data_IF_847067087844
#
_entry.id   IF_847067087844
#
_cell.length_a   1.000
_cell.length_b   1.000
_cell.length_c   1.000
_cell.angle_alpha   90.00
_cell.angle_beta   90.00
_cell.angle_gamma   90.00
#
_symmetry.space_group_name_H-M   'P 1'
#
loop_
_entity.id
_entity.type
_entity.pdbx_description
1 polymer ?
#
# COMPACT_ATOMS: atom_id res chain seq x y z
N UNK A 1 -53.47 2.58 -17.06
CA UNK A 1 -53.39 3.54 -15.97
C UNK A 1 -51.68 3.76 -15.91
N UNK A 2 -51.31 4.98 -16.50
CA UNK A 2 -50.04 5.55 -16.12
C UNK A 2 -49.98 6.59 -15.37
N UNK A 3 -49.81 6.23 -14.50
CA UNK A 3 -49.59 7.76 -13.25
C UNK A 3 -47.59 8.07 -13.39
N UNK A 4 -48.10 9.36 -13.85
CA UNK A 4 -46.92 10.44 -14.33
C UNK A 4 -46.84 10.31 -12.26
N UNK A 5 -45.91 10.90 -11.86
CA UNK A 5 -45.31 11.82 -11.03
C UNK A 5 -44.05 12.39 -11.49
N UNK A 6 -44.50 13.98 -11.47
CA UNK A 6 -43.36 14.84 -11.59
C UNK A 6 -43.31 15.61 -10.56
N UNK A 7 -41.60 15.10 -9.87
CA UNK A 7 -41.18 16.25 -8.72
C UNK A 7 -40.23 16.58 -9.35
N UNK A 8 -40.52 18.48 -9.44
CA UNK A 8 -40.12 19.79 -9.70
C UNK A 8 -39.42 19.49 -8.50
N UNK A 9 -38.36 19.98 -7.80
CA UNK A 9 -37.35 20.35 -6.73
C UNK A 9 -36.26 20.53 -6.21
N UNK A 10 -35.06 21.59 -7.04
CA UNK A 10 -34.08 21.33 -6.28
C UNK A 10 -33.82 22.01 -5.29
N UNK A 11 -33.45 20.96 -3.80
CA UNK A 11 -33.05 21.00 -3.00
C UNK A 11 -31.53 21.66 -2.70
N UNK A 12 -31.54 23.19 -3.18
CA UNK A 12 -30.11 24.50 -2.58
C UNK A 12 -29.80 24.40 -1.64
N UNK A 13 -29.37 23.37 -1.12
CA UNK A 13 -28.31 23.34 0.78
C UNK A 13 -27.89 25.37 0.35
N UNK A 14 -28.49 26.06 0.87
CA UNK A 14 -27.42 27.22 0.77
C UNK A 14 -27.42 27.47 2.33
N UNK A 15 -26.31 27.47 2.87
CA UNK A 15 -25.36 27.31 3.79
C UNK A 15 -25.34 29.23 4.11
N UNK A 16 -26.12 30.22 3.50
CA UNK A 16 -26.39 31.17 3.92
C UNK A 16 -25.77 32.27 5.61
N UNK A 17 -24.70 31.94 5.66
CA UNK A 17 -23.63 32.85 7.13
C UNK A 17 -23.19 33.67 6.30
N UNK A 18 -24.19 35.00 4.90
CA UNK A 18 -23.92 36.26 5.16
C UNK A 18 -23.81 36.81 6.46
N UNK A 19 -23.00 37.64 6.80
CA UNK A 19 -22.64 38.15 8.01
C UNK A 19 -23.49 39.96 6.68
N UNK A 20 -24.48 39.90 7.08
CA UNK A 20 -25.06 41.17 7.13
C UNK A 20 -24.71 42.44 8.31
N UNK A 21 -23.19 42.58 8.35
CA UNK A 21 -23.15 43.49 9.15
C UNK A 21 -23.82 45.02 8.85
N UNK A 22 -24.68 45.22 9.02
CA UNK A 22 -25.74 46.70 9.24
C UNK A 22 -24.44 47.47 9.93
N UNK A 23 -23.90 48.46 9.06
CA UNK A 23 -23.06 49.71 9.29
C UNK A 23 -23.90 50.58 9.97
N UNK A 24 -23.75 50.62 11.47
CA UNK A 24 -24.20 51.58 12.43
C UNK A 24 -23.69 52.98 11.51
N UNK A 25 -24.96 53.28 10.90
CA UNK A 25 -25.10 54.88 10.20
C UNK A 25 -25.92 55.39 11.83
N UNK A 26 -24.77 56.25 12.35
CA UNK A 26 -25.02 57.14 13.27
C UNK A 26 -25.64 58.42 12.79
N UNK A 27 -27.10 58.18 13.04
CA UNK A 27 -28.20 58.94 12.81
C UNK A 27 -27.97 59.77 13.98
N UNK A 28 -27.31 60.82 14.23
CA UNK A 28 -27.55 62.16 14.97
C UNK A 28 -28.76 62.74 15.40
N UNK A 29 -29.83 62.24 15.56
CA UNK A 29 -31.05 63.24 16.07
C UNK A 29 -30.77 64.27 17.05
N UNK A 30 -30.34 65.40 17.02
CA UNK A 30 -29.99 66.31 17.85
C UNK A 30 -31.03 66.57 18.80
N UNK A 31 -31.03 66.35 20.23
CA UNK A 31 -32.00 66.73 21.39
C UNK A 31 -31.73 67.89 21.43
N UNK A 32 -32.44 68.92 20.94
CA UNK A 32 -33.06 70.09 21.72
C UNK A 32 -32.39 70.15 23.54
N UNK A 33 -31.49 70.32 23.68
CA UNK A 33 -31.21 70.87 25.44
C UNK A 33 -32.52 72.46 25.23
N UNK A 34 -33.83 71.79 25.65
CA UNK A 34 -34.30 73.13 26.42
C UNK A 34 -33.72 72.90 27.53
N UNK A 35 -33.10 74.02 28.03
CA UNK A 35 -32.97 74.79 29.09
C UNK A 35 -34.60 75.22 29.71
N UNK A 36 -34.89 74.26 30.67
CA UNK A 36 -35.54 74.61 31.72
C UNK A 36 -35.23 73.40 32.76
N UNK A 37 -33.93 74.10 33.75
CA UNK A 37 -33.52 73.77 34.58
C UNK A 37 -33.23 74.82 35.59
N UNK A 38 -34.46 75.34 36.09
CA UNK A 38 -34.45 76.34 37.16
C UNK A 38 -36.07 76.07 37.62
N UNK A 39 -36.32 75.60 38.51
CA UNK A 39 -37.30 75.43 39.55
C UNK A 39 -37.82 73.87 40.22
N UNK A 40 -36.90 73.35 40.75
CA UNK A 40 -37.00 71.76 41.26
C UNK A 40 -37.15 72.01 42.23
N UNK A 41 -38.29 72.36 42.47
CA UNK A 41 -39.31 72.33 43.97
C UNK A 41 -37.93 71.20 45.63
N UNK A 42 -37.65 70.94 46.42
CA UNK A 42 -36.84 70.47 47.48
C UNK A 42 -37.40 69.04 47.48
N UNK A 43 -38.75 68.75 47.55
CA UNK A 43 -39.57 68.10 48.30
C UNK A 43 -40.29 66.73 46.95
N UNK A 44 -39.79 66.88 45.53
CA UNK A 44 -40.12 65.70 44.87
C UNK A 44 -39.08 64.33 44.96
N UNK A 45 -39.45 63.69 45.36
CA UNK A 45 -39.00 62.08 45.46
C UNK A 45 -38.70 61.71 43.40
N UNK A 46 -37.60 61.56 43.88
CA UNK A 46 -37.36 60.97 42.15
C UNK A 46 -37.86 60.00 42.23
N UNK A 47 -39.15 60.47 40.15
CA UNK A 47 -40.25 59.34 40.02
C UNK A 47 -38.83 58.00 39.89
N UNK A 48 -39.13 56.73 40.19
CA UNK A 48 -38.38 55.52 39.95
C UNK A 48 -38.54 55.41 38.97
N UNK A 49 -37.25 55.25 38.07
CA UNK A 49 -37.55 54.59 36.63
C UNK A 49 -37.71 53.89 36.46
N UNK A 50 -38.83 53.75 35.48
CA UNK A 50 -39.90 52.59 34.88
C UNK A 50 -39.13 51.61 34.59
N UNK A 51 -38.88 50.31 35.61
CA UNK A 51 -38.34 49.19 35.16
C UNK A 51 -38.60 48.57 34.17
N UNK A 52 -37.46 48.35 33.39
CA UNK A 52 -37.67 47.68 31.46
C UNK A 52 -38.89 46.78 31.22
N UNK A 53 -39.61 46.78 30.19
CA UNK A 53 -40.79 45.82 30.29
C UNK A 53 -39.97 44.52 30.36
N UNK A 54 -40.80 43.73 31.09
CA UNK A 54 -40.44 42.18 31.09
C UNK A 54 -40.26 41.33 29.95
N UNK A 55 -40.78 42.01 28.70
CA UNK A 55 -40.53 41.47 27.51
C UNK A 55 -39.17 41.69 26.65
N UNK A 56 -38.81 43.15 26.92
CA UNK A 56 -37.38 43.47 26.54
C UNK A 56 -36.36 43.06 27.05
N UNK A 57 -36.71 42.59 28.44
CA UNK A 57 -35.70 41.91 29.48
C UNK A 57 -35.05 40.98 29.03
N UNK A 58 -36.71 40.26 28.26
CA UNK A 58 -36.25 38.60 27.91
C UNK A 58 -35.81 38.59 26.58
N UNK A 59 -35.89 39.70 25.43
CA UNK A 59 -35.56 39.73 24.48
C UNK A 59 -34.14 39.79 24.33
N UNK A 60 -33.55 40.99 24.84
CA UNK A 60 -32.35 41.42 25.30
C UNK A 60 -31.61 39.78 25.82
N UNK A 61 -31.98 39.22 26.67
CA UNK A 61 -31.18 38.12 27.46
C UNK A 61 -31.42 36.93 26.14
N UNK A 62 -32.42 36.61 25.51
CA UNK A 62 -32.25 35.62 24.44
C UNK A 62 -30.83 35.87 23.32
N UNK A 63 -30.73 37.23 23.23
CA UNK A 63 -29.95 38.07 21.76
C UNK A 63 -28.71 37.65 22.64
N UNK A 64 -28.34 37.85 24.27
CA UNK A 64 -26.85 37.96 25.15
C UNK A 64 -26.76 35.94 24.81
N UNK A 65 -27.59 35.32 24.82
CA UNK A 65 -27.36 33.89 24.65
C UNK A 65 -26.97 33.34 23.23
N UNK A 66 -27.97 33.95 22.60
CA UNK A 66 -27.38 33.62 21.11
C UNK A 66 -25.84 34.13 20.57
N UNK A 67 -25.56 35.30 21.12
CA UNK A 67 -23.97 35.33 20.82
C UNK A 67 -23.06 34.68 21.60
N UNK A 68 -23.42 34.49 22.78
CA UNK A 68 -22.59 33.41 23.96
C UNK A 68 -22.67 32.00 22.99
N UNK A 69 -24.00 31.30 22.43
CA UNK A 69 -23.72 30.23 21.97
C UNK A 69 -22.61 30.27 20.52
N UNK A 70 -23.02 31.37 19.24
CA UNK A 70 -22.17 31.41 18.44
C UNK A 70 -20.90 31.88 18.96
N UNK A 71 -20.13 32.09 19.48
CA UNK A 71 -18.83 32.71 20.10
C UNK A 71 -18.37 31.29 19.99
N UNK A 72 -19.12 30.41 21.39
CA UNK A 72 -18.57 29.22 21.92
C UNK A 72 -18.45 28.22 20.90
N UNK A 73 -19.68 28.46 20.01
CA UNK A 73 -19.41 27.37 18.40
C UNK A 73 -18.28 27.69 18.18
N UNK A 74 -17.75 28.69 17.51
CA UNK A 74 -16.69 29.84 16.66
C UNK A 74 -15.55 29.39 17.12
N UNK A 75 -15.48 29.29 18.65
CA UNK A 75 -14.54 29.11 19.75
C UNK A 75 -13.80 27.20 19.80
N UNK A 76 -15.02 26.46 19.38
CA UNK A 76 -14.05 24.84 19.68
C UNK A 76 -13.29 24.58 18.26
N UNK A 77 -13.10 23.29 18.30
CA UNK A 77 -12.21 22.96 17.41
C UNK A 77 -13.28 22.09 16.39
N UNK A 78 -12.69 22.00 14.74
CA UNK A 78 -13.45 21.57 14.23
C UNK A 78 -14.05 20.09 14.11
N UNK A 79 -13.29 19.15 14.93
CA UNK A 79 -13.76 17.96 16.25
C UNK A 79 -14.75 17.77 17.10
N UNK A 80 -14.64 18.76 18.10
CA UNK A 80 -15.44 19.41 19.14
C UNK A 80 -16.77 19.68 18.69
N UNK A 81 -16.87 20.41 17.62
CA UNK A 81 -18.16 20.90 17.31
C UNK A 81 -18.96 19.82 16.38
N UNK A 82 -18.26 19.34 15.82
CA UNK A 82 -18.74 17.84 14.60
C UNK A 82 -19.21 16.96 16.27
N UNK A 83 -18.20 16.98 17.40
CA UNK A 83 -19.07 15.87 18.31
C UNK A 83 -20.42 16.49 19.12
N UNK A 84 -20.21 17.79 19.37
CA UNK A 84 -21.47 18.68 19.72
C UNK A 84 -22.64 18.48 19.08
N UNK A 85 -22.84 18.62 17.46
CA UNK A 85 -23.71 18.64 16.90
C UNK A 85 -24.42 16.90 16.44
N UNK A 86 -23.47 16.25 16.41
CA UNK A 86 -24.23 14.52 16.50
C UNK A 86 -24.57 14.35 17.39
N UNK A 87 -24.69 14.65 18.88
CA UNK A 87 -24.70 14.73 20.23
C UNK A 87 -26.60 15.17 20.12
N UNK A 88 -26.43 16.77 20.15
CA UNK A 88 -27.57 17.56 19.68
C UNK A 88 -28.50 16.89 18.73
N UNK A 89 -28.10 16.60 17.74
CA UNK A 89 -28.60 15.59 16.66
C UNK A 89 -29.63 14.12 17.40
N UNK A 90 -28.85 13.54 17.87
CA UNK A 90 -29.68 12.02 18.54
C UNK A 90 -29.84 12.98 20.14
N UNK A 91 -30.30 13.99 21.03
CA UNK A 91 -30.74 14.14 21.21
C UNK A 91 -32.69 14.92 21.10
N UNK A 92 -32.29 15.69 20.06
CA UNK A 92 -33.62 16.34 19.63
C UNK A 92 -34.53 15.01 18.34
N UNK A 93 -33.95 14.15 17.60
CA UNK A 93 -34.80 13.45 16.84
C UNK A 93 -34.72 12.28 17.18
N UNK A 94 -33.42 11.65 18.27
CA UNK A 94 -33.55 10.21 18.62
C UNK A 94 -32.99 9.24 16.97
N UNK A 95 -31.54 9.11 17.65
CA UNK A 95 -30.89 8.08 16.66
C UNK A 95 -29.48 7.44 17.98
N UNK A 96 -29.16 6.68 17.54
CA UNK A 96 -27.88 5.55 18.04
C UNK A 96 -26.63 6.45 18.24
N UNK A 97 -25.60 6.57 18.50
CA UNK A 97 -24.30 6.93 17.69
C UNK A 97 -23.63 6.00 17.40
N UNK A 98 -23.75 4.88 17.40
CA UNK A 98 -24.13 3.50 16.13
C UNK A 98 -24.09 4.31 14.68
N UNK A 99 -25.01 4.62 14.79
CA UNK A 99 -25.62 4.35 13.13
C UNK A 99 -25.04 6.19 12.45
N UNK A 100 -24.03 6.60 13.05
CA UNK A 100 -22.66 7.49 12.69
C UNK A 100 -21.53 6.78 12.34
N UNK A 101 -21.71 5.42 12.26
CA UNK A 101 -20.35 4.70 12.57
C UNK A 101 -19.61 4.05 11.25
N UNK A 102 -19.06 5.17 10.85
CA UNK A 102 -18.61 4.71 9.33
C UNK A 102 -17.86 2.86 8.89
N UNK A 103 -18.64 2.93 7.67
CA UNK A 103 -18.38 1.60 7.73
C UNK A 103 -16.58 1.41 7.17
N UNK A 104 -16.13 0.62 7.77
CA UNK A 104 -14.22 0.26 7.17
C UNK A 104 -14.04 -0.83 6.33
N UNK A 105 -15.14 -1.62 5.78
CA UNK A 105 -15.13 -2.68 5.14
C UNK A 105 -14.46 -2.11 3.83
N UNK A 106 -14.91 -1.25 3.78
CA UNK A 106 -13.82 -0.63 2.03
C UNK A 106 -12.79 -0.29 2.32
N UNK A 107 -12.25 0.34 3.63
CA UNK A 107 -11.38 1.47 3.42
C UNK A 107 -9.69 0.41 3.43
N UNK A 108 -9.21 0.92 1.44
CA UNK A 108 -7.97 0.14 1.56
C UNK A 108 -7.34 1.35 2.40
N UNK A 109 -5.88 0.65 2.81
CA UNK A 109 -4.91 1.41 3.53
C UNK A 109 -4.02 1.40 1.99
N UNK A 110 -3.04 2.90 1.90
CA UNK A 110 -2.09 2.74 0.96
C UNK A 110 -1.05 1.94 1.19
N UNK A 111 -0.88 0.50 2.33
CA UNK A 111 0.02 -0.44 2.02
C UNK A 111 -0.46 -1.44 1.35
N UNK A 112 -1.88 -1.36 1.55
CA UNK A 112 -2.88 -2.65 1.21
C UNK A 112 -2.70 -2.30 -0.44
N UNK A 113 -3.14 -1.11 -1.02
CA UNK A 113 -2.85 -0.14 -2.55
C UNK A 113 -1.56 -1.21 -2.93
N UNK A 114 -0.32 -0.71 -2.09
CA UNK A 114 0.71 -1.26 -2.82
C UNK A 114 0.94 -2.88 -2.72
N UNK A 115 0.79 -4.02 -1.66
CA UNK A 115 0.12 -4.92 -1.80
C UNK A 115 -0.65 -5.72 -3.28
N UNK A 116 -1.52 -4.53 -3.43
CA UNK A 116 -2.18 -5.28 -4.54
C UNK A 116 -1.77 -4.77 -6.02
N UNK A 117 -1.07 -3.57 -6.47
CA UNK A 117 -0.12 -3.42 -7.15
C UNK A 117 0.96 -3.68 -7.23
N UNK A 118 1.74 -4.17 -6.37
CA UNK A 118 3.27 -3.73 -7.15
C UNK A 118 3.43 -4.92 -7.31
N UNK A 119 4.78 -4.19 -8.40
CA UNK A 119 5.05 -5.26 -9.29
C UNK A 119 6.95 -5.66 -9.38
N UNK A 120 7.18 -6.90 -9.79
CA UNK A 120 8.74 -6.53 -9.11
C UNK A 120 9.56 -6.63 -10.18
N UNK A 121 9.34 -6.29 -11.38
CA UNK A 121 9.44 -5.35 -12.86
C UNK A 121 8.64 -4.35 -13.07
N UNK A 122 8.87 -3.70 -13.67
CA UNK A 122 7.93 -2.47 -14.55
C UNK A 122 8.65 -1.84 -15.51
N UNK A 123 7.73 -2.85 -16.31
CA UNK A 123 7.83 -2.61 -17.76
C UNK A 123 6.92 -1.11 -18.53
N UNK A 124 7.93 -0.65 -19.90
CA UNK A 124 7.42 0.56 -20.08
C UNK A 124 5.45 0.58 -20.95
N UNK A 125 5.61 -0.55 -21.14
CA UNK A 125 4.19 -0.93 -21.21
C UNK A 125 3.21 -0.35 -20.09
N UNK A 126 2.98 -0.73 -19.28
CA UNK A 126 3.02 -0.60 -17.81
C UNK A 126 2.40 1.18 -17.55
N UNK A 127 3.32 1.51 -18.03
CA UNK A 127 3.34 3.17 -18.04
C UNK A 127 2.10 4.07 -18.62
N UNK A 128 1.85 3.25 -19.92
CA UNK A 128 0.48 3.37 -20.24
C UNK A 128 -1.03 3.55 -19.89
N UNK A 129 -0.85 2.52 -18.60
CA UNK A 129 -2.08 2.57 -17.92
C UNK A 129 -1.99 2.53 -16.75
N UNK A 130 -1.32 3.98 -16.27
CA UNK A 130 -0.79 4.39 -14.97
C UNK A 130 -2.03 4.95 -14.17
N UNK A 131 -2.94 4.44 -13.55
CA UNK A 131 -3.67 4.55 -12.24
C UNK A 131 -3.31 5.62 -11.00
N UNK A 132 -3.44 6.67 -10.04
CA UNK A 132 -2.83 6.63 -8.67
C UNK A 132 -2.15 5.43 -8.12
N UNK A 133 -3.05 4.14 -7.59
CA UNK A 133 -2.32 3.14 -7.34
C UNK A 133 -1.09 2.25 -7.68
N UNK A 134 -0.94 2.62 -9.45
CA UNK A 134 0.04 1.89 -9.76
C UNK A 134 1.41 3.14 -9.78
N UNK A 135 1.03 4.60 -9.75
CA UNK A 135 1.70 5.58 -9.68
C UNK A 135 2.35 5.70 -8.03
N UNK A 136 1.61 4.92 -7.19
CA UNK A 136 1.99 5.00 -5.59
C UNK A 136 2.75 4.14 -5.57
N UNK A 137 2.87 2.37 -6.38
CA UNK A 137 3.48 1.11 -6.28
C UNK A 137 5.18 1.35 -7.06
N UNK A 138 5.07 2.44 -8.11
CA UNK A 138 5.94 3.28 -8.62
C UNK A 138 6.98 3.40 -8.24
N UNK A 139 6.45 4.46 -7.28
CA UNK A 139 7.39 5.51 -5.92
C UNK A 139 7.78 4.75 -4.80
N UNK A 140 7.34 3.94 -4.57
CA UNK A 140 8.05 2.80 -3.70
C UNK A 140 8.92 1.84 -4.37
N UNK A 141 8.85 1.67 -5.44
CA UNK A 141 9.35 0.66 -6.61
C UNK A 141 10.97 1.56 -6.48
N UNK A 142 10.70 2.84 -6.91
CA UNK A 142 12.03 3.78 -7.28
C UNK A 142 12.76 3.95 -6.72
N UNK A 143 12.12 3.58 -5.12
CA UNK A 143 13.23 4.11 -4.06
C UNK A 143 13.82 2.83 -3.49
N UNK A 144 13.37 1.43 -3.98
CA UNK A 144 14.39 0.54 -3.66
C UNK A 144 15.78 0.86 -4.06
N UNK A 145 16.91 -0.43 -3.52
CA UNK A 145 17.84 -0.68 -3.83
C UNK A 145 18.17 -1.68 -4.65
N UNK A 146 18.19 -1.71 -5.54
CA UNK A 146 18.25 -2.85 -7.26
C UNK A 146 19.24 -3.35 -7.31
N UNK A 147 20.29 -2.99 -7.05
CA UNK A 147 22.04 -3.64 -7.35
C UNK A 147 22.18 -5.16 -6.84
N UNK A 148 21.59 -5.49 -5.68
CA UNK A 148 22.09 -6.76 -5.11
C UNK A 148 20.75 -7.36 -4.74
N UNK A 149 20.12 -8.59 -5.00
CA UNK A 149 19.70 -9.09 -3.97
C UNK A 149 19.82 -10.02 -2.62
N UNK A 150 19.01 -10.32 -2.11
CA UNK A 150 18.57 -10.87 -0.74
C UNK A 150 18.47 -12.11 -1.29
N UNK A 151 18.39 -13.59 -0.93
CA UNK A 151 18.22 -14.75 -0.95
C UNK A 151 17.77 -15.65 -0.31
N UNK A 152 16.62 -16.37 0.19
CA UNK A 152 16.66 -17.17 1.06
C UNK A 152 16.64 -18.73 0.45
N UNK A 153 18.28 -19.40 1.30
CA UNK A 153 18.54 -20.61 0.52
C UNK A 153 18.14 -21.70 1.48
N UNK A 154 17.24 -21.74 1.95
CA UNK A 154 16.74 -22.59 2.75
C UNK A 154 16.26 -23.96 2.61
N UNK A 155 15.43 -23.72 1.95
CA UNK A 155 15.02 -24.95 0.49
C UNK A 155 15.54 -25.29 -0.24
N UNK A 156 17.04 -24.79 -0.52
CA UNK A 156 17.75 -25.07 -1.80
C UNK A 156 17.97 -26.63 -2.29
N UNK A 157 17.28 -27.77 -1.32
CA UNK A 157 17.81 -29.13 -1.98
C UNK A 157 16.26 -29.54 -2.68
N UNK A 158 15.34 -28.65 -2.05
CA UNK A 158 13.68 -28.71 -3.16
C UNK A 158 14.41 -27.89 -4.72
N UNK A 159 15.52 -27.34 -4.96
CA UNK A 159 15.69 -26.60 -5.73
C UNK A 159 14.17 -25.06 -5.56
N UNK A 160 13.97 -25.05 -4.69
CA UNK A 160 13.27 -23.69 -4.23
C UNK A 160 14.29 -22.53 -3.43
N UNK A 161 14.87 -21.23 -4.28
CA UNK A 161 15.01 -20.16 -3.92
C UNK A 161 13.49 -19.34 -3.86
N UNK A 162 14.06 -18.33 -2.77
CA UNK A 162 13.35 -16.95 -3.36
C UNK A 162 14.63 -15.77 -2.70
N UNK A 163 13.94 -14.92 -3.70
CA UNK A 163 14.82 -13.88 -3.94
C UNK A 163 14.23 -12.81 -3.52
N UNK A 164 14.48 -11.51 -2.81
CA UNK A 164 14.12 -10.05 -2.60
C UNK A 164 15.14 -8.67 -2.46
N UNK A 165 14.47 -7.56 -2.96
CA UNK A 165 15.19 -6.28 -2.72
C UNK A 165 15.53 -6.54 -1.44
N UNK A 166 16.63 -5.39 -1.32
CA UNK A 166 17.11 -4.75 -0.25
C UNK A 166 16.56 -3.83 0.47
N UNK A 167 16.08 -3.75 1.55
CA UNK A 167 15.42 -3.16 2.37
C UNK A 167 16.71 -2.04 3.40
N UNK A 168 16.25 -0.63 3.57
CA UNK A 168 16.76 0.45 3.72
C UNK A 168 17.79 -0.08 4.74
N UNK A 169 17.26 -0.42 5.98
CA UNK A 169 18.21 -0.66 7.12
C UNK A 169 19.37 -2.02 7.06
N UNK A 170 19.23 -3.02 5.94
CA UNK A 170 19.84 -3.89 5.27
C UNK A 170 21.49 -3.05 4.54
N UNK A 171 20.50 -2.58 3.99
CA UNK A 171 21.52 -1.26 2.85
C UNK A 171 22.88 -0.51 3.38
N UNK A 172 22.01 -0.20 4.46
CA UNK A 172 22.72 0.84 5.72
C UNK A 172 23.95 -0.14 6.34
N UNK A 173 23.27 -1.60 6.52
CA UNK A 173 24.26 -2.90 7.10
C UNK A 173 25.36 -3.00 6.44
N UNK A 174 24.94 -2.79 5.20
CA UNK A 174 25.87 -3.78 4.76
C UNK A 174 25.46 -5.05 3.68
N UNK A 175 24.60 -4.92 3.55
CA UNK A 175 23.69 -6.63 3.69
C UNK A 175 24.07 -7.03 2.26
N UNK A 176 24.07 -8.32 1.78
CA UNK A 176 24.38 -8.54 0.47
C UNK A 176 25.19 -8.12 -0.48
N UNK A 177 26.03 -6.85 0.15
CA UNK A 177 27.42 -6.24 -0.68
C UNK A 177 28.45 -6.50 0.15
N UNK A 178 28.91 -6.39 1.30
CA UNK A 178 29.95 -6.29 2.12
C UNK A 178 29.67 -7.84 3.29
N UNK A 179 28.37 -8.14 3.11
CA UNK A 179 28.15 -9.84 3.75
C UNK A 179 27.51 -10.11 3.05
N UNK A 180 27.13 -11.62 3.33
CA UNK A 180 26.55 -12.68 2.92
C UNK A 180 24.98 -12.01 2.53
N UNK A 181 24.82 -12.59 0.98
CA UNK A 181 23.41 -12.05 0.82
C UNK A 181 22.48 -13.13 1.18
N UNK A 182 22.55 -14.43 1.48
CA UNK A 182 21.70 -15.38 2.08
C UNK A 182 21.22 -14.29 4.04
N UNK A 183 19.74 -15.06 3.83
CA UNK A 183 18.96 -14.53 4.61
C UNK A 183 19.66 -15.09 5.93
N UNK A 184 20.29 -15.94 6.41
CA UNK A 184 19.92 -16.68 7.67
C UNK A 184 21.96 -16.99 7.81
N UNK A 185 22.60 -15.66 7.29
CA UNK A 185 24.33 -16.29 7.26
C UNK A 185 24.49 -14.42 6.88
N UNK A 186 25.68 -14.21 7.70
CA UNK A 186 26.45 -12.89 8.15
C UNK A 186 27.69 -13.00 7.55
N UNK A 187 27.71 -13.96 6.76
CA UNK A 187 29.62 -14.52 6.71
C UNK A 187 29.98 -13.25 5.97
N UNK A 188 31.35 -12.58 6.32
CA UNK A 188 31.73 -11.32 5.20
C UNK A 188 33.09 -11.66 4.77
N UNK A 189 33.24 -13.05 4.67
CA UNK A 189 35.01 -13.50 4.37
C UNK A 189 34.27 -14.04 2.55
N UNK A 190 35.68 -13.87 1.65
CA UNK A 190 35.25 -14.38 0.30
C UNK A 190 34.03 -14.62 -0.68
N UNK A 191 32.88 -13.46 -0.02
CA UNK A 191 31.91 -13.30 -1.20
C UNK A 191 32.24 -13.01 -2.55
N UNK A 192 31.64 -14.17 -3.50
CA UNK A 192 31.74 -14.07 -4.89
C UNK A 192 30.43 -13.53 -5.03
N UNK A 193 30.13 -13.18 -6.73
CA UNK A 193 28.82 -12.56 -6.96
C UNK A 193 28.77 -13.43 -8.19
N UNK A 194 27.39 -13.07 -7.85
CA UNK A 194 26.73 -14.69 -8.84
C UNK A 194 25.64 -13.14 -9.77
N UNK A 195 25.13 -14.11 -10.94
CA UNK A 195 24.35 -13.45 -11.61
C UNK A 195 23.48 -14.85 -11.93
N UNK A 196 22.01 -14.89 -11.48
CA UNK A 196 21.10 -15.52 -11.70
C UNK A 196 19.66 -15.09 -12.11
N UNK A 197 19.86 -16.45 -12.95
CA UNK A 197 18.40 -16.21 -13.66
C UNK A 197 16.61 -16.45 -12.83
N UNK A 198 16.15 -15.29 -12.45
CA UNK A 198 14.80 -15.59 -11.65
C UNK A 198 13.83 -15.57 -12.30
N UNK A 199 13.14 -17.06 -12.31
CA UNK A 199 11.64 -17.31 -12.65
C UNK A 199 10.65 -16.98 -12.03
N UNK A 200 9.52 -16.18 -12.37
CA UNK A 200 8.52 -15.82 -11.35
C UNK A 200 7.65 -15.54 -12.13
N UNK A 201 6.73 -15.58 -11.27
CA UNK A 201 4.58 -16.04 -11.92
C UNK A 201 4.37 -14.51 -11.24
N UNK A 202 3.93 -13.47 -12.25
CA UNK A 202 3.18 -12.63 -11.76
C UNK A 202 1.91 -11.60 -12.61
N UNK A 203 0.87 -12.04 -12.24
CA UNK A 203 -0.28 -11.98 -12.65
C UNK A 203 -0.82 -13.62 -13.57
N UNK A 204 -0.15 -14.73 -12.96
CA UNK A 204 -0.45 -15.50 -14.13
C UNK A 204 0.48 -15.80 -15.26
N UNK A 205 1.23 -14.76 -15.52
CA UNK A 205 2.38 -14.83 -16.34
C UNK A 205 3.73 -14.91 -16.44
N UNK A 206 4.31 -15.78 -16.89
CA UNK A 206 5.44 -16.09 -16.22
C UNK A 206 6.94 -14.94 -17.03
N UNK A 207 7.59 -14.83 -15.79
CA UNK A 207 8.47 -13.33 -16.11
C UNK A 207 10.01 -13.81 -16.06
N UNK A 208 11.00 -13.71 -16.29
CA UNK A 208 12.59 -13.85 -15.93
C UNK A 208 13.25 -12.42 -15.79
N UNK A 209 13.48 -12.43 -14.77
CA UNK A 209 14.74 -11.62 -14.59
C UNK A 209 16.15 -12.16 -14.16
N UNK A 210 16.95 -10.93 -14.41
CA UNK A 210 18.64 -11.55 -14.39
C UNK A 210 18.96 -10.76 -13.07
N UNK A 211 19.28 -11.36 -11.85
CA UNK A 211 19.14 -10.60 -10.34
C UNK A 211 20.97 -11.11 -10.07
N UNK A 212 21.72 -10.17 -9.56
CA UNK A 212 22.94 -9.65 -9.41
C UNK A 212 22.77 -10.12 -7.38
N UNK A 213 23.84 -11.02 -6.78
CA UNK A 213 23.70 -11.99 -5.73
C UNK A 213 25.37 -11.68 -5.27
N UNK A 214 25.59 -11.47 -3.96
CA UNK A 214 27.22 -11.74 -3.53
C UNK A 214 26.78 -12.93 -2.51
N UNK A 215 27.80 -14.11 -2.64
CA UNK A 215 27.58 -14.86 -1.49
C UNK A 215 28.63 -15.65 -1.06
N UNK A 216 28.81 -16.62 0.36
CA UNK A 216 29.68 -17.00 0.87
C UNK A 216 30.02 -18.09 -0.49
N UNK A 217 31.13 -18.52 -0.04
CA UNK A 217 32.03 -20.30 -0.49
C UNK A 217 30.46 -21.17 -0.47
N UNK A 218 30.29 -21.30 0.75
CA UNK A 218 29.26 -21.98 1.29
C UNK A 218 27.88 -22.24 0.87
N UNK A 219 27.21 -20.81 0.80
CA UNK A 219 25.78 -20.26 0.28
C UNK A 219 25.92 -19.96 -1.49
N UNK A 220 26.97 -20.18 -1.74
CA UNK A 220 27.39 -20.49 -3.12
C UNK A 220 26.76 -21.86 -3.78
N UNK A 221 27.76 -22.95 -3.12
CA UNK A 221 27.66 -24.45 -3.09
C UNK A 221 26.09 -24.78 -2.98
N UNK A 222 25.45 -23.80 -2.37
CA UNK A 222 23.49 -24.32 -1.87
C UNK A 222 23.29 -23.86 -3.16
N UNK A 223 23.50 -22.83 -3.82
CA UNK A 223 22.91 -21.75 -4.85
C UNK A 223 22.82 -23.05 -6.27
N UNK A 224 23.98 -23.93 -5.91
CA UNK A 224 24.51 -24.83 -7.58
C UNK A 224 24.14 -25.77 -6.80
N UNK A 225 23.17 -26.49 -6.24
CA UNK A 225 23.94 -27.84 -5.65
C UNK A 225 23.16 -28.85 -6.53
N UNK A 226 21.90 -28.42 -7.29
CA UNK A 226 21.34 -29.14 -8.51
C UNK A 226 22.27 -29.39 -9.73
N UNK A 227 22.68 -27.88 -9.61
CA UNK A 227 23.70 -28.15 -11.26
C UNK A 227 24.79 -28.82 -11.36
N UNK A 228 25.42 -29.53 -9.91
CA UNK A 228 27.02 -29.66 -10.12
C UNK A 228 26.13 -31.13 -10.57
N UNK A 229 24.98 -31.74 -9.79
CA UNK A 229 25.02 -33.08 -10.39
C UNK A 229 24.92 -33.67 -11.41
N UNK A 230 24.63 -32.79 -12.62
CA UNK A 230 24.49 -33.38 -13.88
C UNK A 230 25.76 -33.19 -14.36
N UNK A 231 26.66 -32.77 -13.81
CA UNK A 231 28.52 -32.96 -14.47
C UNK A 231 29.03 -34.52 -14.01
N UNK A 232 28.16 -35.28 -13.30
CA UNK A 232 28.60 -36.79 -12.86
C UNK A 232 28.31 -37.66 -13.32
N UNK A 233 27.57 -37.78 -14.83
CA UNK A 233 27.26 -38.87 -15.49
C UNK A 233 28.71 -38.76 -16.77
N UNK A 234 29.93 -39.53 -16.10
CA UNK A 234 30.68 -39.50 -17.00
C UNK A 234 30.59 -40.68 -17.91
N UNK A 235 31.19 -40.56 -18.98
CA UNK A 235 31.36 -41.59 -19.67
C UNK A 235 32.71 -41.32 -19.60
N UNK A 236 33.40 -42.81 -18.80
CA UNK A 236 34.52 -43.70 -18.26
C UNK A 236 34.50 -44.19 -19.78
N UNK A 237 35.26 -43.60 -20.74
CA UNK A 237 35.43 -44.96 -21.74
C UNK A 237 36.85 -45.95 -21.34
N UNK A 238 36.19 -46.75 -20.89
CA UNK A 238 36.63 -48.04 -20.50
C UNK A 238 38.20 -48.31 -21.60
N UNK A 239 39.25 -48.07 -21.14
CA UNK A 239 40.97 -48.28 -22.05
C UNK A 239 40.68 -49.76 -21.67
N UNK A 240 40.60 -50.60 -23.38
CA UNK A 240 41.19 -51.62 -23.42
C UNK A 240 42.17 -52.15 -23.47
N UNK A 241 43.08 -52.25 -22.46
CA UNK A 241 44.80 -52.50 -22.89
C UNK A 241 44.77 -53.65 -23.94
N UNK A 242 46.18 -53.04 -24.75
CA UNK A 242 46.38 -54.10 -25.69
C UNK A 242 47.88 -54.63 -24.93
N UNK A 243 47.78 -55.63 -25.17
CA UNK A 243 48.87 -56.86 -25.08
C UNK A 243 50.01 -56.47 -26.44
N UNK A 244 51.21 -56.42 -26.56
CA UNK A 244 52.21 -56.22 -27.44
C UNK A 244 52.42 -57.62 -27.47
N UNK A 245 53.23 -57.82 -28.88
CA UNK A 245 54.41 -58.70 -29.41
C UNK A 245 54.29 -59.92 -29.86
N UNK A 246 53.83 -60.73 -31.01
CA UNK A 246 54.54 -61.34 -31.77
C UNK A 246 54.11 -62.06 -32.89
N UNK A 247 54.74 -61.51 -34.29
CA UNK A 247 54.51 -62.25 -34.78
C UNK A 247 55.45 -63.42 -35.84
N UNK A 248 55.61 -63.93 -36.81
CA UNK A 248 54.43 -64.42 -37.86
C UNK A 248 54.30 -65.81 -38.18
N UNK A 249 53.21 -66.26 -38.48
CA UNK A 249 53.45 -67.45 -39.51
C UNK A 249 52.18 -67.75 -40.19
N UNK A 250 52.49 -68.07 -41.65
CA UNK A 250 51.58 -68.17 -43.02
C UNK A 250 50.97 -69.52 -42.89
N UNK A 251 49.21 -69.54 -43.20
CA UNK A 251 49.40 -70.38 -44.70
C UNK A 251 47.80 -70.99 -44.51
N UNK A 252 47.11 -70.29 -45.76
CA UNK A 252 46.22 -71.13 -46.24
C UNK A 252 44.80 -71.11 -46.38
N UNK A 253 44.22 -70.33 -47.22
CA UNK A 253 42.87 -70.85 -48.05
C UNK A 253 42.27 -72.30 -47.50
N UNK A 254 40.91 -72.24 -47.51
CA UNK A 254 40.03 -72.76 -48.04
C UNK A 254 38.81 -72.77 -47.41
N UNK A 255 37.82 -72.35 -48.60
CA UNK A 255 36.22 -72.70 -48.40
C UNK A 255 35.31 -73.19 -47.33
N UNK A 256 34.13 -73.04 -47.13
CA UNK A 256 33.10 -73.18 -47.76
C UNK A 256 31.91 -72.70 -47.08
N UNK A 257 30.71 -72.65 -48.18
CA UNK A 257 29.68 -72.84 -47.35
C UNK A 257 29.07 -73.84 -46.70
N UNK A 258 27.68 -73.41 -45.78
CA UNK A 258 26.82 -74.23 -45.78
C UNK A 258 25.84 -73.49 -45.17
N UNK A 259 24.26 -73.71 -44.90
CA UNK A 259 22.71 -73.13 -44.90
C UNK A 259 22.43 -73.57 -43.71
N UNK A 260 21.11 -73.26 -43.30
CA UNK A 260 20.27 -73.42 -42.32
C UNK A 260 20.10 -74.52 -41.96
N UNK A 261 19.27 -74.35 -39.92
CA UNK A 261 17.88 -74.15 -40.49
C UNK A 261 17.04 -73.18 -39.65
N UNK A 262 15.99 -72.73 -39.90
CA UNK A 262 14.94 -72.15 -38.92
C UNK A 262 14.44 -73.15 -38.06
N UNK A 263 14.08 -72.83 -36.65
CA UNK A 263 12.84 -73.10 -35.85
C UNK A 263 12.19 -72.49 -35.33
N UNK A 264 10.48 -71.74 -35.42
CA UNK A 264 9.63 -71.14 -34.65
C UNK A 264 9.05 -72.21 -33.85
N UNK A 265 8.42 -72.22 -33.04
CA UNK A 265 7.48 -72.67 -32.39
C UNK A 265 7.57 -72.03 -31.03
N UNK A 266 6.43 -70.90 -30.49
CA UNK A 266 5.32 -70.50 -30.11
C UNK A 266 5.09 -71.35 -28.40
N UNK A 267 4.43 -71.25 -27.57
CA UNK A 267 3.45 -70.57 -27.13
C UNK A 267 2.85 -70.69 -25.97
N UNK A 268 2.81 -69.39 -24.77
CA UNK A 268 2.26 -69.81 -24.04
C UNK A 268 1.79 -68.33 -23.20
N UNK A 269 0.96 -67.62 -22.93
CA UNK A 269 -0.08 -67.89 -22.55
C UNK A 269 -0.82 -65.98 -22.74
#
# INVERSE_FOLDING_TARGET
>A
LLLFFQARGHGGYDSDFSDEENGEKSVQKAKSTKEDDLLLKPFQKAKQGSVVHRQFAAQEWDREEARKRRFHLISMDAYERHKKFVRDYILYYGGKIEDFQRSRENDKTDLDVIRENHRFLWDEEDETDMNWEKRLAKKYYDKLYKEYCIADLTRYKENKFGFRWRHEKEVISGKGQFSCGNKRCDEKEGLKSWEVNFGYVEHGEKRNALVKLRLCPECSYKLNFHHRRKEVKAHKKKYTELPTSKEPKSKKTKLSCSQKKKSKKKTHK
#
